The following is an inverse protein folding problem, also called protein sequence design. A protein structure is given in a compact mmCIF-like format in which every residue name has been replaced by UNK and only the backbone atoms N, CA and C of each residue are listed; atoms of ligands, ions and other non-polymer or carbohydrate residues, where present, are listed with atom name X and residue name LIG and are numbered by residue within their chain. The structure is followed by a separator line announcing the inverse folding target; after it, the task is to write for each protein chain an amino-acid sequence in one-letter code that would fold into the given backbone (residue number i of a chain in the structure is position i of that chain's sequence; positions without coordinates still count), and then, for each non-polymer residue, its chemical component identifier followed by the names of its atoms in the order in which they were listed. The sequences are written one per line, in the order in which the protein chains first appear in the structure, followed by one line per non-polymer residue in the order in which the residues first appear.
data_IF_898614222364
#
_entry.id   IF_898614222364
#
_cell.length_a   1.000
_cell.length_b   1.000
_cell.length_c   1.000
_cell.angle_alpha   90.00
_cell.angle_beta   90.00
_cell.angle_gamma   90.00
#
_symmetry.space_group_name_H-M   'P 1'
#
loop_
_entity.id
_entity.type
_entity.pdbx_description
1 polymer ?
#
# COMPACT_ATOMS: atom_id res chain seq x y z
N UNK A 1 91.94 -16.08 28.72
CA UNK A 1 92.74 -16.99 28.85
C UNK A 1 93.21 -18.13 27.93
N UNK A 2 94.05 -18.56 27.85
CA UNK A 2 94.40 -18.98 26.16
C UNK A 2 94.05 -19.99 25.33
N UNK A 3 94.28 -20.70 23.99
CA UNK A 3 95.39 -20.48 23.55
C UNK A 3 95.35 -20.45 21.84
N UNK A 4 96.11 -20.16 21.21
CA UNK A 4 96.74 -20.62 19.57
C UNK A 4 96.79 -21.99 19.54
N UNK A 5 96.53 -22.45 18.20
CA UNK A 5 97.23 -22.90 17.61
C UNK A 5 96.36 -22.99 16.02
N UNK A 6 97.45 -22.85 14.91
CA UNK A 6 97.80 -22.96 13.57
C UNK A 6 97.42 -23.32 12.65
N UNK A 7 96.75 -22.99 11.36
CA UNK A 7 96.69 -23.37 10.14
C UNK A 7 97.09 -24.84 9.51
N UNK A 8 96.58 -25.43 8.71
CA UNK A 8 96.96 -26.38 8.01
C UNK A 8 95.58 -26.27 6.41
N UNK A 9 96.55 -25.83 5.16
CA UNK A 9 95.74 -25.28 4.39
C UNK A 9 95.17 -26.28 3.50
N UNK A 10 94.21 -26.52 2.94
CA UNK A 10 93.55 -26.84 1.67
C UNK A 10 92.77 -26.14 1.00
N UNK A 11 93.66 -25.63 -0.24
CA UNK A 11 93.20 -24.84 -1.06
C UNK A 11 92.21 -25.85 -1.81
N UNK A 12 90.80 -25.59 -1.97
CA UNK A 12 90.08 -26.03 -3.19
C UNK A 12 89.62 -24.50 -4.11
N UNK A 13 90.38 -24.26 -4.76
CA UNK A 13 90.20 -23.05 -6.02
C UNK A 13 88.39 -23.31 -6.67
N UNK A 14 87.62 -22.88 -6.05
CA UNK A 14 86.51 -22.97 -6.70
C UNK A 14 86.46 -21.41 -7.38
N UNK A 15 86.75 -21.48 -8.42
CA UNK A 15 86.31 -19.93 -9.62
C UNK A 15 84.46 -20.29 -9.50
N UNK A 16 84.19 -18.99 -8.64
CA UNK A 16 83.49 -18.88 -9.17
C UNK A 16 83.14 -17.51 -10.06
N UNK A 17 82.47 -18.29 -11.20
CA UNK A 17 82.12 -17.25 -12.24
C UNK A 17 81.38 -16.11 -12.26
N UNK A 18 81.82 -15.26 -12.34
CA UNK A 18 80.92 -14.10 -12.32
C UNK A 18 79.85 -13.52 -13.38
N UNK A 19 79.34 -14.70 -13.72
CA UNK A 19 78.32 -14.19 -15.27
C UNK A 19 77.36 -15.00 -15.07
N UNK A 20 75.90 -14.88 -14.73
CA UNK A 20 74.39 -15.25 -15.34
C UNK A 20 73.40 -15.09 -14.08
N UNK A 21 73.58 -13.57 -13.79
CA UNK A 21 72.12 -13.12 -13.58
C UNK A 21 71.53 -12.53 -14.95
N UNK A 22 70.74 -13.94 -15.42
CA UNK A 22 70.04 -13.90 -16.39
C UNK A 22 68.84 -13.35 -15.63
N UNK A 23 68.26 -12.28 -16.06
CA UNK A 23 66.76 -12.06 -15.44
C UNK A 23 65.93 -13.01 -16.63
N UNK A 24 65.63 -13.96 -16.13
CA UNK A 24 64.17 -14.73 -16.68
C UNK A 24 63.37 -14.19 -17.67
N UNK A 25 63.38 -13.76 -18.79
CA UNK A 25 62.47 -13.32 -19.32
C UNK A 25 61.04 -13.60 -19.43
N UNK A 26 60.26 -12.62 -18.87
CA UNK A 26 58.91 -13.25 -18.57
C UNK A 26 58.46 -14.05 -19.36
N UNK A 27 57.70 -15.12 -19.35
CA UNK A 27 57.10 -16.38 -20.55
C UNK A 27 55.94 -15.14 -21.20
N UNK A 28 55.70 -15.58 -22.70
CA UNK A 28 54.76 -14.88 -23.43
C UNK A 28 53.84 -15.14 -22.55
N UNK A 29 53.32 -16.19 -21.84
CA UNK A 29 51.96 -16.33 -20.96
C UNK A 29 52.24 -16.13 -20.26
N UNK A 30 52.80 -14.95 -19.14
CA UNK A 30 53.03 -14.12 -18.30
C UNK A 30 52.21 -12.86 -18.79
N UNK A 31 52.63 -12.61 -20.28
CA UNK A 31 52.01 -11.22 -20.89
C UNK A 31 51.02 -11.72 -20.79
N UNK A 32 50.25 -12.57 -21.94
CA UNK A 32 49.20 -12.66 -21.87
C UNK A 32 48.41 -12.39 -20.85
N UNK A 33 48.33 -12.97 -19.58
CA UNK A 33 47.72 -13.15 -18.94
C UNK A 33 47.51 -11.79 -18.17
N UNK A 34 48.72 -10.87 -17.97
CA UNK A 34 48.68 -9.61 -17.42
C UNK A 34 48.27 -8.96 -18.12
N UNK A 35 47.96 -8.46 -19.62
CA UNK A 35 46.57 -8.34 -20.79
C UNK A 35 45.67 -8.39 -20.26
N UNK A 36 45.48 -9.49 -20.53
CA UNK A 36 43.83 -10.27 -20.18
C UNK A 36 43.29 -9.86 -18.72
N UNK A 37 43.93 -9.58 -17.89
CA UNK A 37 43.35 -9.26 -16.48
C UNK A 37 43.38 -7.48 -16.73
N UNK A 38 43.98 -6.80 -17.25
CA UNK A 38 44.10 -5.76 -17.60
C UNK A 38 42.85 -5.29 -18.00
N UNK A 39 42.27 -5.71 -19.68
CA UNK A 39 41.04 -5.56 -20.16
C UNK A 39 40.29 -5.78 -19.29
N UNK A 40 40.10 -6.96 -18.89
CA UNK A 40 38.86 -7.11 -18.18
C UNK A 40 38.77 -6.59 -16.63
N UNK A 41 39.67 -5.92 -16.16
CA UNK A 41 39.96 -4.85 -15.18
C UNK A 41 39.33 -3.64 -15.84
N UNK A 42 39.16 -2.93 -16.78
CA UNK A 42 39.19 -1.75 -17.45
C UNK A 42 37.46 -2.11 -18.31
N UNK A 43 36.98 -3.37 -18.73
CA UNK A 43 36.35 -3.68 -18.99
C UNK A 43 35.30 -3.54 -17.57
N UNK A 44 35.37 -4.00 -16.58
CA UNK A 44 34.72 -4.08 -15.34
C UNK A 44 34.98 -2.69 -14.62
N UNK A 45 35.72 -1.75 -14.83
CA UNK A 45 35.68 -0.36 -13.94
C UNK A 45 35.03 0.53 -15.19
N UNK A 46 34.78 0.24 -16.39
CA UNK A 46 34.22 1.04 -17.14
C UNK A 46 32.42 0.59 -17.28
N UNK A 47 32.15 -0.58 -17.14
CA UNK A 47 30.78 -1.20 -16.45
C UNK A 47 30.57 -0.57 -15.43
N UNK A 48 31.46 -0.57 -14.31
CA UNK A 48 31.36 0.40 -13.25
C UNK A 48 31.02 1.37 -13.42
N UNK A 49 31.54 2.44 -14.02
CA UNK A 49 31.01 3.86 -14.10
C UNK A 49 30.14 4.01 -14.74
N UNK A 50 29.67 2.71 -15.65
CA UNK A 50 28.22 3.27 -16.28
C UNK A 50 26.91 2.89 -15.56
N UNK A 51 27.58 2.02 -14.65
CA UNK A 51 26.09 1.50 -13.81
C UNK A 51 26.60 3.27 -12.74
N UNK A 52 27.02 3.48 -12.67
CA UNK A 52 26.82 4.71 -11.31
C UNK A 52 25.86 5.72 -12.06
N UNK A 53 24.58 6.20 -10.83
CA UNK A 53 23.95 7.19 -11.22
C UNK A 53 24.46 8.29 -11.86
N UNK A 54 23.29 8.64 -12.87
CA UNK A 54 23.87 9.96 -13.35
C UNK A 54 22.76 11.21 -13.03
N UNK A 55 23.10 12.23 -12.20
CA UNK A 55 22.56 13.44 -11.76
C UNK A 55 21.83 14.07 -12.95
N UNK A 56 20.05 14.38 -13.37
CA UNK A 56 20.22 15.99 -14.06
C UNK A 56 20.77 17.18 -13.60
N UNK A 57 21.49 17.59 -14.30
CA UNK A 57 22.10 19.06 -14.53
C UNK A 57 21.52 19.90 -13.57
N UNK A 58 21.81 20.83 -12.62
CA UNK A 58 20.92 21.46 -12.31
C UNK A 58 20.12 21.92 -11.28
N UNK A 59 19.46 20.04 -10.54
CA UNK A 59 18.65 20.11 -9.93
C UNK A 59 19.78 18.91 -8.23
N UNK A 60 19.22 19.89 -7.29
CA UNK A 60 20.25 19.59 -6.04
C UNK A 60 19.96 17.69 -5.64
N UNK A 61 21.04 17.43 -5.08
CA UNK A 61 21.50 15.78 -4.84
C UNK A 61 22.35 15.58 -3.54
N UNK A 62 22.03 14.57 -3.41
CA UNK A 62 23.23 13.94 -2.13
C UNK A 62 24.42 13.25 -2.91
N UNK A 63 25.61 13.99 -2.75
CA UNK A 63 26.61 13.49 -3.46
C UNK A 63 26.79 12.65 -3.40
N UNK A 64 27.14 11.82 -2.14
CA UNK A 64 27.21 10.33 -1.71
C UNK A 64 26.58 9.29 -2.80
N UNK A 65 25.28 9.45 -3.01
CA UNK A 65 24.44 8.79 -4.12
C UNK A 65 25.09 8.23 -5.44
N UNK A 66 25.73 9.41 -5.80
CA UNK A 66 26.42 9.40 -6.78
C UNK A 66 27.63 8.28 -6.82
N UNK A 67 28.04 8.15 -5.42
CA UNK A 67 29.70 7.24 -5.17
C UNK A 67 29.13 5.48 -5.32
N UNK A 68 27.97 5.42 -5.29
CA UNK A 68 27.38 4.39 -5.03
C UNK A 68 26.47 3.57 -5.82
N UNK A 69 26.29 2.69 -6.40
CA UNK A 69 25.79 1.54 -6.98
C UNK A 69 24.10 1.16 -6.56
N UNK A 70 23.95 1.72 -5.39
CA UNK A 70 22.29 1.45 -4.74
C UNK A 70 21.68 2.62 -4.67
N UNK A 71 22.99 4.33 -5.06
CA UNK A 71 22.55 5.53 -4.93
C UNK A 71 22.05 6.11 -3.33
N UNK A 72 20.58 5.92 -3.07
CA UNK A 72 20.73 7.20 -1.77
C UNK A 72 19.92 6.01 -0.73
N UNK A 73 20.05 4.70 -1.23
CA UNK A 73 19.25 2.76 -0.57
C UNK A 73 20.09 3.06 0.58
N UNK A 74 21.35 3.15 0.81
CA UNK A 74 22.05 2.65 2.12
C UNK A 74 21.67 3.86 3.52
N UNK A 75 21.39 5.31 2.94
CA UNK A 75 21.34 6.15 3.48
C UNK A 75 19.77 6.39 3.97
N UNK A 76 19.00 6.12 2.54
CA UNK A 76 17.66 5.79 3.00
C UNK A 76 17.06 5.05 4.14
N UNK A 77 18.16 3.45 4.38
CA UNK A 77 17.75 2.45 5.17
C UNK A 77 18.04 3.14 6.52
N UNK A 78 19.16 3.77 6.79
CA UNK A 78 19.43 4.49 8.33
C UNK A 78 19.03 5.20 8.71
N UNK A 79 18.25 6.20 7.79
CA UNK A 79 17.58 7.52 8.30
C UNK A 79 16.17 7.02 7.79
N UNK A 80 15.63 6.85 7.95
CA UNK A 80 14.20 6.76 7.33
C UNK A 80 13.59 6.05 8.69
N UNK A 81 14.09 4.83 8.95
CA UNK A 81 13.23 4.06 9.76
C UNK A 81 12.12 3.60 9.37
N UNK A 82 10.62 3.72 9.88
CA UNK A 82 9.43 3.29 9.13
C UNK A 82 9.08 4.44 8.61
N UNK A 83 9.71 5.80 8.48
CA UNK A 83 9.19 7.00 7.38
C UNK A 83 9.75 7.07 6.24
N UNK A 84 9.72 6.66 5.36
CA UNK A 84 10.51 6.55 3.73
C UNK A 84 9.79 7.80 3.37
N UNK A 85 8.44 7.94 2.92
CA UNK A 85 8.20 9.27 2.67
C UNK A 85 8.65 10.46 3.74
N UNK A 86 8.38 10.75 5.20
CA UNK A 86 9.62 11.71 5.95
C UNK A 86 10.44 11.87 5.04
N UNK A 87 11.35 11.41 5.14
CA UNK A 87 13.15 10.92 4.67
C UNK A 87 12.97 11.73 3.53
N UNK A 88 12.21 11.13 2.50
CA UNK A 88 12.12 12.12 0.79
C UNK A 88 11.61 13.22 1.09
N UNK A 89 11.08 14.02 2.20
CA UNK A 89 10.66 15.25 2.08
C UNK A 89 11.78 16.07 3.31
N UNK A 90 12.31 15.22 3.90
CA UNK A 90 13.40 16.10 4.75
C UNK A 90 14.72 16.11 3.49
N UNK A 91 14.36 15.45 2.17
CA UNK A 91 15.82 16.07 1.65
C UNK A 91 15.57 17.26 0.99
N UNK A 92 14.27 17.34 0.81
CA UNK A 92 14.04 19.06 0.04
C UNK A 92 14.20 20.13 1.23
N UNK A 93 14.22 19.93 2.64
CA UNK A 93 14.94 20.98 3.56
C UNK A 93 16.26 20.62 3.34
N UNK A 94 17.15 19.78 3.74
CA UNK A 94 17.79 19.32 3.27
C UNK A 94 19.48 20.63 2.19
N UNK A 95 18.93 20.55 1.16
CA UNK A 95 18.83 20.82 -0.01
C UNK A 95 18.55 22.39 0.01
N UNK A 96 17.60 22.66 0.78
CA UNK A 96 17.12 23.96 1.32
C UNK A 96 16.61 24.59 -0.45
N UNK A 97 15.77 23.55 -1.24
CA UNK A 97 15.55 23.51 -2.63
C UNK A 97 14.12 22.52 -2.77
N UNK A 98 13.14 23.90 -3.53
CA UNK A 98 11.56 23.08 -3.92
C UNK A 98 11.70 21.91 -4.82
N UNK A 99 12.68 21.31 -5.59
CA UNK A 99 12.99 20.75 -6.36
C UNK A 99 14.06 20.07 -5.56
N UNK A 100 14.33 18.15 -5.57
CA UNK A 100 15.62 17.80 -5.39
C UNK A 100 15.23 16.48 -6.14
N UNK A 101 16.85 15.37 -6.19
CA UNK A 101 16.63 14.22 -7.16
C UNK A 101 17.31 13.38 -6.05
N UNK A 102 17.32 12.24 -6.12
CA UNK A 102 17.85 10.91 -5.84
C UNK A 102 17.78 9.62 -6.10
N UNK A 103 18.88 8.86 -5.65
CA UNK A 103 18.84 7.53 -6.33
C UNK A 103 18.17 6.52 -5.70
N UNK A 104 17.35 5.16 -5.81
CA UNK A 104 16.80 4.48 -5.63
C UNK A 104 17.02 3.05 -6.27
N UNK A 105 18.63 2.93 -6.90
CA UNK A 105 18.64 1.35 -6.83
C UNK A 105 19.31 1.94 -8.50
N UNK A 106 20.18 1.14 -9.03
CA UNK A 106 21.00 0.62 -9.91
C UNK A 106 20.05 0.65 -11.55
N UNK A 107 20.94 1.15 -12.34
CA UNK A 107 20.05 1.21 -14.09
C UNK A 107 18.40 1.79 -13.74
N UNK A 108 18.68 2.50 -13.31
CA UNK A 108 16.94 3.28 -13.00
C UNK A 108 17.22 5.20 -12.90
N UNK A 109 16.52 5.74 -13.31
CA UNK A 109 16.48 7.39 -13.61
C UNK A 109 16.35 7.99 -12.40
N UNK A 110 17.12 8.96 -12.55
CA UNK A 110 16.73 10.04 -10.90
C UNK A 110 15.12 9.89 -10.71
N UNK A 111 14.78 9.69 -9.24
CA UNK A 111 13.81 10.22 -9.03
C UNK A 111 13.69 11.53 -8.34
N UNK A 112 12.68 12.71 -8.92
CA UNK A 112 12.77 14.31 -8.57
C UNK A 112 11.22 14.22 -7.85
N UNK A 113 11.96 14.96 -6.21
CA UNK A 113 11.01 14.95 -5.70
C UNK A 113 10.61 16.69 -5.86
N UNK A 114 9.59 17.07 -6.07
CA UNK A 114 9.04 18.01 -5.78
C UNK A 114 7.85 18.86 -4.99
N UNK A 115 8.37 19.71 -4.45
CA UNK A 115 7.79 19.84 -2.83
C UNK A 115 6.91 21.67 -2.85
N UNK A 116 7.08 22.26 -4.23
CA UNK A 116 6.19 23.24 -4.03
C UNK A 116 4.91 23.02 -4.71
N UNK A 117 3.83 23.86 -4.06
CA UNK A 117 2.43 23.61 -4.45
C UNK A 117 1.74 23.81 -5.59
N UNK A 118 2.40 25.01 -6.13
CA UNK A 118 1.82 25.54 -7.52
C UNK A 118 2.87 24.15 -8.47
N UNK A 119 3.83 24.30 -8.46
CA UNK A 119 3.94 23.24 -9.34
C UNK A 119 3.55 21.86 -9.66
N UNK A 120 3.24 21.22 -7.95
CA UNK A 120 2.60 20.55 -8.20
C UNK A 120 1.13 20.08 -8.67
N UNK A 121 0.34 21.60 -8.10
CA UNK A 121 -0.82 21.62 -9.05
C UNK A 121 -0.32 21.75 -10.44
N UNK A 122 0.35 22.22 -11.46
CA UNK A 122 0.24 22.41 -12.18
C UNK A 122 0.68 21.27 -13.03
N UNK A 123 1.39 20.52 -12.64
CA UNK A 123 2.01 18.79 -13.06
C UNK A 123 0.14 17.97 -13.10
N UNK A 124 -0.25 17.90 -11.76
CA UNK A 124 -1.37 17.36 -11.91
C UNK A 124 -2.49 17.73 -12.50
N UNK A 125 -2.78 19.24 -12.43
CA UNK A 125 -3.93 19.31 -13.21
C UNK A 125 -4.15 20.05 -15.05
N UNK A 126 -3.16 20.13 -14.86
CA UNK A 126 -2.42 21.34 -16.80
C UNK A 126 -1.75 20.16 -17.30
N UNK A 127 -1.05 19.53 -17.01
CA UNK A 127 0.62 19.07 -17.71
C UNK A 127 0.38 17.32 -18.29
N UNK A 128 -0.06 17.75 -19.73
CA UNK A 128 -0.25 16.17 -19.80
C UNK A 128 0.85 15.05 -20.70
N UNK A 129 1.87 15.61 -20.15
CA UNK A 129 3.14 14.95 -20.84
C UNK A 129 3.77 14.11 -19.44
N UNK A 130 3.18 14.49 -17.89
CA UNK A 130 3.07 13.43 -17.08
C UNK A 130 2.05 12.38 -16.74
N UNK A 131 2.19 11.13 -16.96
CA UNK A 131 1.66 10.00 -15.96
C UNK A 131 1.95 9.09 -15.14
N UNK A 132 0.86 8.37 -14.96
CA UNK A 132 1.24 7.34 -13.60
C UNK A 132 2.77 7.08 -13.41
N UNK A 133 3.61 6.78 -12.90
CA UNK A 133 5.07 5.95 -13.06
C UNK A 133 5.21 5.00 -12.86
N UNK A 134 5.79 4.30 -13.79
CA UNK A 134 6.17 2.63 -14.05
C UNK A 134 6.74 2.20 -12.83
N UNK A 135 6.81 2.64 -11.95
CA UNK A 135 7.28 2.18 -10.21
C UNK A 135 5.80 2.06 -9.96
N UNK A 136 4.89 3.04 -9.73
CA UNK A 136 4.12 2.88 -8.91
C UNK A 136 2.90 1.66 -9.34
N UNK A 137 2.80 1.69 -11.01
CA UNK A 137 2.46 0.41 -11.52
C UNK A 137 3.12 -0.31 -11.44
N UNK A 138 4.31 -0.74 -10.97
CA UNK A 138 4.70 -2.18 -11.04
C UNK A 138 4.53 -2.38 -9.74
N UNK A 139 4.39 -1.56 -8.35
CA UNK A 139 4.29 -1.90 -7.36
C UNK A 139 2.71 -2.10 -6.75
N UNK A 140 1.85 -1.88 -7.37
CA UNK A 140 0.39 -2.16 -7.51
C UNK A 140 0.13 -3.25 -8.66
N UNK A 141 0.44 -3.36 -9.80
CA UNK A 141 0.06 -4.39 -10.53
C UNK A 141 0.11 -6.14 -10.21
N UNK A 142 0.81 -6.18 -8.92
CA UNK A 142 0.87 -7.58 -8.49
C UNK A 142 -0.47 -8.45 -7.94
N UNK A 143 -1.28 -7.76 -7.44
CA UNK A 143 -2.49 -7.53 -7.35
C UNK A 143 -3.76 -7.96 -8.14
N UNK A 144 -3.81 -6.41 -8.69
CA UNK A 144 -4.73 -6.28 -9.75
C UNK A 144 -4.45 -5.92 -10.90
N UNK A 145 -3.67 -6.66 -11.89
CA UNK A 145 -2.78 -6.20 -12.97
C UNK A 145 -4.12 -5.01 -14.19
N UNK A 146 -5.03 -5.61 -14.18
CA UNK A 146 -6.16 -4.84 -15.04
C UNK A 146 -6.80 -3.57 -14.24
N UNK A 147 -6.78 -3.22 -12.81
CA UNK A 147 -6.79 -2.22 -12.69
C UNK A 147 -6.74 -1.00 -12.87
N UNK A 148 -7.84 -0.12 -13.21
CA UNK A 148 -7.73 1.10 -14.17
C UNK A 148 -6.19 2.54 -13.73
N UNK A 149 -6.02 2.02 -12.24
CA UNK A 149 -5.22 2.42 -11.51
C UNK A 149 -3.50 1.98 -12.07
N UNK A 150 -3.37 0.75 -12.39
CA UNK A 150 -2.49 0.29 -13.13
C UNK A 150 -1.91 0.40 -14.09
N UNK A 151 -2.76 1.18 -15.54
CA UNK A 151 -3.34 1.83 -16.59
C UNK A 151 -2.38 3.30 -16.84
N UNK A 152 -1.61 3.54 -17.84
CA UNK A 152 -1.64 4.76 -18.37
C UNK A 152 -2.48 5.15 -18.87
N UNK A 153 -2.42 6.56 -19.14
CA UNK A 153 -3.57 7.72 -19.60
C UNK A 153 -4.30 7.06 -20.95
N UNK A 154 -5.00 6.58 -21.43
CA UNK A 154 -5.03 6.17 -22.85
C UNK A 154 -6.77 5.25 -22.66
N UNK A 155 -7.29 5.39 -24.31
CA UNK A 155 -8.41 4.48 -24.41
C UNK A 155 -8.91 3.19 -23.45
N UNK A 156 -7.50 2.57 -23.09
CA UNK A 156 -8.59 1.35 -22.23
C UNK A 156 -8.52 1.83 -20.59
N UNK A 157 -7.59 2.66 -20.49
CA UNK A 157 -8.04 3.45 -18.94
C UNK A 157 -9.57 4.05 -19.13
N UNK A 158 -9.30 4.67 -20.16
CA UNK A 158 -10.95 5.45 -20.10
C UNK A 158 -11.91 4.06 -20.13
N UNK A 159 -11.69 3.08 -21.02
CA UNK A 159 -12.73 2.18 -20.82
C UNK A 159 -13.08 1.57 -19.39
N UNK A 160 -11.95 1.47 -18.66
CA UNK A 160 -12.14 0.89 -17.35
C UNK A 160 -12.91 1.79 -16.17
N UNK A 161 -12.42 3.02 -16.46
CA UNK A 161 -13.03 4.60 -15.93
C UNK A 161 -13.98 4.52 -16.16
N UNK A 162 -14.39 4.60 -16.81
CA UNK A 162 -16.49 4.52 -17.32
C UNK A 162 -16.95 2.89 -16.84
N UNK A 163 -16.29 1.76 -16.27
CA UNK A 163 -16.94 1.04 -15.61
C UNK A 163 -17.91 1.83 -14.38
N UNK A 164 -16.78 2.46 -14.02
CA UNK A 164 -16.87 2.67 -12.47
C UNK A 164 -17.40 4.28 -12.09
N UNK A 165 -17.74 5.04 -13.22
CA UNK A 165 -17.76 6.34 -13.35
C UNK A 165 -19.49 6.78 -12.40
N UNK A 166 -20.09 5.93 -12.68
CA UNK A 166 -21.86 6.15 -12.14
C UNK A 166 -21.69 5.71 -10.28
N UNK A 167 -20.74 5.12 -10.22
CA UNK A 167 -20.47 4.88 -8.30
C UNK A 167 -20.44 6.46 -7.73
N UNK A 168 -19.91 7.21 -8.38
CA UNK A 168 -19.83 8.47 -7.92
C UNK A 168 -21.15 9.43 -8.25
N UNK A 169 -22.05 9.40 -9.08
CA UNK A 169 -22.74 10.00 -9.34
C UNK A 169 -24.39 10.39 -7.65
N UNK A 170 -24.76 11.85 -7.98
CA UNK A 170 -25.54 11.95 -6.77
C UNK A 170 -26.84 10.95 -6.68
N UNK A 171 -27.48 10.31 -7.78
CA UNK A 171 -28.38 9.06 -7.64
C UNK A 171 -27.44 7.91 -6.64
N UNK A 172 -26.70 7.42 -6.31
CA UNK A 172 -26.14 6.34 -6.38
C UNK A 172 -25.34 6.39 -5.06
N UNK A 173 -24.92 7.74 -4.72
CA UNK A 173 -24.60 8.63 -3.24
C UNK A 173 -25.73 8.53 -2.26
N UNK A 174 -26.92 9.06 -2.63
CA UNK A 174 -28.01 9.34 -1.90
C UNK A 174 -28.95 8.04 -1.94
N UNK A 175 -29.01 7.17 -3.24
CA UNK A 175 -29.83 6.09 -3.20
C UNK A 175 -29.06 4.37 -2.21
N UNK A 176 -27.76 4.61 -2.38
CA UNK A 176 -27.48 3.08 -2.02
C UNK A 176 -25.98 3.23 -1.40
N UNK A 177 -25.40 3.97 -1.15
CA UNK A 177 -24.16 4.72 -0.14
C UNK A 177 -24.42 5.14 0.90
N UNK A 178 -25.36 6.12 1.15
CA UNK A 178 -25.61 6.83 2.28
C UNK A 178 -26.87 5.74 3.47
N UNK A 179 -27.30 5.27 2.81
CA UNK A 179 -28.37 3.89 3.69
C UNK A 179 -27.25 3.43 4.04
N UNK A 180 -26.44 2.77 3.15
CA UNK A 180 -25.68 1.59 3.54
C UNK A 180 -24.21 1.97 4.50
N UNK A 181 -23.77 3.22 4.45
CA UNK A 181 -22.58 3.69 5.32
C UNK A 181 -23.54 3.97 6.93
N UNK A 182 -24.69 4.49 6.36
CA UNK A 182 -25.70 4.73 7.64
C UNK A 182 -26.00 3.41 8.63
N UNK A 183 -26.19 2.44 8.04
CA UNK A 183 -26.41 0.84 9.14
C UNK A 183 -25.03 0.32 9.45
N UNK A 184 -24.01 0.74 8.70
CA UNK A 184 -22.43 0.25 9.53
C UNK A 184 -21.98 1.63 10.22
N UNK A 185 -22.77 2.57 9.89
CA UNK A 185 -22.50 3.51 11.35
C UNK A 185 -23.00 3.36 12.50
N UNK A 186 -24.10 2.53 12.45
CA UNK A 186 -24.70 2.00 13.81
C UNK A 186 -24.24 1.30 14.18
N UNK A 187 -23.89 0.47 13.77
CA UNK A 187 -22.91 -1.00 14.06
C UNK A 187 -22.09 -0.79 15.02
N UNK A 188 -21.02 -0.02 14.09
CA UNK A 188 -19.57 0.86 15.39
C UNK A 188 -20.22 1.44 16.30
N UNK A 189 -21.20 2.39 15.92
CA UNK A 189 -21.93 3.38 17.48
C UNK A 189 -22.65 2.20 18.49
N UNK A 190 -23.12 0.79 18.16
CA UNK A 190 -23.49 -0.26 19.40
C UNK A 190 -22.17 -0.85 19.67
N UNK A 191 -21.31 -1.36 18.92
CA UNK A 191 -20.22 -1.65 19.51
C UNK A 191 -19.28 -0.33 20.40
N UNK A 192 -19.23 0.36 20.52
CA UNK A 192 -18.58 1.55 21.37
C UNK A 192 -19.44 1.37 22.48
N UNK A 193 -20.54 2.05 21.69
CA UNK A 193 -21.61 1.78 23.25
C UNK A 193 -21.20 0.66 24.29
N UNK A 194 -21.22 -0.41 23.92
CA UNK A 194 -20.56 -1.69 24.38
C UNK A 194 -19.30 -1.76 25.31
N UNK A 195 -18.69 -1.54 24.72
CA UNK A 195 -17.13 -1.26 25.23
C UNK A 195 -17.22 -0.42 25.97
N UNK A 196 -17.68 1.20 25.71
CA UNK A 196 -17.57 2.16 27.11
C UNK A 196 -17.95 2.14 28.46
N UNK A 197 -19.35 0.88 28.15
CA UNK A 197 -20.00 0.37 29.39
C UNK A 197 -18.87 -0.14 30.29
N UNK A 198 -17.96 -1.65 29.01
CA UNK A 198 -17.54 -2.15 29.66
C UNK A 198 -16.11 -1.42 30.82
N UNK A 199 -15.60 -0.88 29.49
CA UNK A 199 -14.54 0.33 29.21
C UNK A 199 -14.55 1.41 31.09
N UNK A 200 -15.94 1.57 31.54
CA UNK A 200 -16.19 2.21 33.08
C UNK A 200 -15.43 3.41 32.97
N UNK A 201 -15.00 3.66 31.98
CA UNK A 201 -14.66 5.80 32.36
C UNK A 201 -13.11 5.42 31.52
N UNK A 202 -12.75 4.21 31.75
CA UNK A 202 -11.16 4.25 30.69
C UNK A 202 -11.23 4.14 29.35
N UNK A 203 -10.23 4.83 28.88
CA UNK A 203 -9.63 5.18 27.65
C UNK A 203 -10.06 3.98 26.40
N UNK A 204 -10.11 3.75 25.10
CA UNK A 204 -10.46 2.34 24.27
C UNK A 204 -9.80 2.69 22.78
N UNK A 205 -9.24 1.66 22.96
CA UNK A 205 -8.25 1.72 21.19
C UNK A 205 -9.67 1.85 19.81
N UNK A 206 -10.11 3.08 19.33
CA UNK A 206 -10.72 2.45 18.23
C UNK A 206 -10.26 2.38 16.85
N UNK A 207 -9.07 1.88 16.38
CA UNK A 207 -8.47 1.91 15.54
C UNK A 207 -8.85 0.91 14.41
N UNK A 208 -8.62 -0.07 15.08
CA UNK A 208 -9.59 -1.62 14.50
C UNK A 208 -10.69 -1.28 14.35
N UNK A 209 -11.81 -0.86 15.19
CA UNK A 209 -13.68 -0.58 15.22
C UNK A 209 -13.43 0.18 13.77
N UNK A 210 -12.89 1.16 14.41
CA UNK A 210 -12.61 1.99 13.00
C UNK A 210 -12.39 1.55 11.28
N UNK A 211 -10.98 0.58 11.28
CA UNK A 211 -11.16 0.37 10.22
C UNK A 211 -11.69 -0.90 8.95
N UNK A 212 -12.74 -2.08 10.55
CA UNK A 212 -13.76 -2.72 10.32
C UNK A 212 -14.82 -1.84 9.79
N UNK A 213 -15.36 -0.93 10.34
CA UNK A 213 -16.24 -0.49 9.93
C UNK A 213 -16.80 0.60 8.02
N UNK A 214 -15.09 0.94 8.24
CA UNK A 214 -14.77 1.22 7.02
C UNK A 214 -14.78 0.27 5.96
N UNK A 215 -14.60 -0.88 6.27
CA UNK A 215 -14.47 -2.33 5.40
C UNK A 215 -15.89 -2.96 5.48
N UNK A 216 -16.88 -2.37 6.31
CA UNK A 216 -18.22 -2.81 6.55
C UNK A 216 -18.91 -2.03 5.41
N UNK A 217 -18.62 -0.83 5.65
CA UNK A 217 -19.09 0.50 4.80
C UNK A 217 -19.22 -0.11 3.03
N UNK A 218 -17.45 -0.45 3.12
CA UNK A 218 -17.65 -0.82 1.48
C UNK A 218 -18.07 -1.99 1.32
N UNK A 219 -18.23 -2.73 2.12
CA UNK A 219 -18.97 -4.18 1.70
C UNK A 219 -20.17 -3.82 1.77
N UNK A 220 -21.09 -2.75 2.49
CA UNK A 220 -22.38 -2.82 2.27
C UNK A 220 -22.72 -2.04 0.99
N UNK A 221 -22.29 -1.13 0.90
CA UNK A 221 -22.83 -0.60 -0.88
C UNK A 221 -21.76 -0.92 -1.95
N UNK A 222 -21.06 -1.69 -1.67
CA UNK A 222 -19.97 -2.84 -2.72
C UNK A 222 -21.35 -4.09 -3.06
N UNK A 223 -21.56 -4.66 -1.95
CA UNK A 223 -22.07 -5.71 -2.70
C UNK A 223 -23.57 -5.86 -1.91
N UNK A 224 -23.81 -4.72 -1.22
CA UNK A 224 -25.34 -4.58 -0.67
C UNK A 224 -25.67 -6.04 0.27
N UNK A 225 -26.77 -6.10 0.40
CA UNK A 225 -27.56 -7.52 1.26
C UNK A 225 -26.66 -8.77 0.61
N UNK A 226 -26.16 -8.89 -0.59
CA UNK A 226 -25.70 -10.23 -0.92
C UNK A 226 -24.90 -10.88 -0.52
N UNK A 227 -23.76 -10.16 0.68
CA UNK A 227 -23.10 -10.86 1.62
C UNK A 227 -23.60 -10.12 2.89
N UNK A 228 -23.89 -11.16 3.66
CA UNK A 228 -24.24 -11.08 5.27
C UNK A 228 -23.41 -11.07 5.58
N UNK A 229 -22.06 -11.51 5.64
CA UNK A 229 -20.78 -11.50 6.44
C UNK A 229 -20.74 -9.98 6.76
N UNK A 230 -20.19 -9.57 7.87
CA UNK A 230 -19.74 -8.24 8.36
C UNK A 230 -18.60 -8.13 9.23
N UNK A 231 -17.47 -7.59 9.07
CA UNK A 231 -16.24 -7.31 10.30
C UNK A 231 -16.51 -7.11 11.67
N UNK A 232 -17.83 -5.95 11.87
CA UNK A 232 -17.85 -5.75 13.31
C UNK A 232 -19.11 -6.79 13.92
N UNK A 233 -19.69 -7.40 13.27
CA UNK A 233 -20.26 -8.29 13.72
C UNK A 233 -19.99 -9.54 14.97
N UNK A 234 -19.16 -10.19 14.38
CA UNK A 234 -17.52 -11.41 15.20
C UNK A 234 -17.56 -10.30 16.56
N UNK A 235 -17.10 -8.99 16.48
CA UNK A 235 -16.38 -8.04 17.37
C UNK A 235 -17.49 -7.87 18.40
N UNK A 236 -18.71 -7.77 18.14
CA UNK A 236 -19.93 -7.44 19.16
C UNK A 236 -20.25 -8.36 19.37
N UNK A 237 -20.42 -9.79 18.84
CA UNK A 237 -20.96 -11.06 19.32
C UNK A 237 -19.62 -11.53 20.89
N UNK A 238 -18.36 -11.00 20.42
CA UNK A 238 -17.97 -11.74 21.28
C UNK A 238 -18.14 -10.75 22.72
N UNK A 239 -18.33 -9.37 22.74
CA UNK A 239 -18.39 -8.86 24.44
C UNK A 239 -19.58 -9.59 25.33
N UNK A 240 -20.47 -9.95 24.77
CA UNK A 240 -21.46 -10.59 25.27
C UNK A 240 -21.43 -11.58 26.15
N UNK A 241 -20.39 -12.73 25.67
CA UNK A 241 -20.04 -13.68 25.75
C UNK A 241 -19.20 -13.63 26.96
N UNK A 242 -18.50 -12.76 27.53
CA UNK A 242 -17.69 -12.32 28.22
C UNK A 242 -18.05 -12.35 30.03
N UNK A 243 -17.52 -13.19 30.90
CA UNK A 243 -17.69 -13.21 32.16
C UNK A 243 -17.25 -12.58 33.23
N UNK A 244 -17.98 -12.01 33.74
CA UNK A 244 -17.48 -10.52 34.98
C UNK A 244 -16.39 -10.53 35.55
N UNK A 245 -15.63 -11.82 35.54
CA UNK A 245 -14.30 -12.23 35.95
C UNK A 245 -13.43 -11.64 34.93
N UNK A 246 -13.78 -12.23 33.53
CA UNK A 246 -13.03 -11.35 32.28
C UNK A 246 -13.01 -10.36 32.00
N UNK A 247 -14.28 -9.01 32.14
CA UNK A 247 -14.52 -7.85 32.09
C UNK A 247 -13.33 -7.08 33.42
N UNK A 248 -13.40 -7.39 34.57
CA UNK A 248 -13.10 -7.46 35.63
C UNK A 248 -11.09 -7.21 35.64
N UNK A 249 -10.80 -8.28 35.04
CA UNK A 249 -9.60 -8.32 34.40
C UNK A 249 -8.93 -7.58 33.49
N UNK A 250 -9.66 -7.37 32.59
CA UNK A 250 -9.75 -6.61 31.33
C UNK A 250 -9.31 -4.77 31.81
N UNK A 251 -10.51 -4.58 32.91
CA UNK A 251 -10.18 -3.15 33.58
C UNK A 251 -9.34 -3.15 34.14
N UNK A 252 -8.37 -3.68 34.94
CA UNK A 252 -7.21 -4.22 35.72
C UNK A 252 -6.13 -4.25 34.54
N UNK A 253 -5.95 -5.01 33.91
CA UNK A 253 -4.89 -5.07 32.86
C UNK A 253 -4.42 -3.20 32.07
N UNK A 254 -5.75 -2.52 32.17
CA UNK A 254 -5.58 -1.43 31.45
C UNK A 254 -5.04 -0.32 32.69
N UNK A 255 -3.41 -0.28 32.54
CA UNK A 255 -3.27 1.08 33.69
C UNK A 255 -4.12 2.15 33.65
N UNK A 256 -3.30 3.28 34.29
CA UNK A 256 -4.61 4.47 34.43
C UNK A 256 -4.28 5.02 33.09
N UNK A 257 -3.51 5.00 32.38
CA UNK A 257 -3.04 5.63 31.15
C UNK A 257 -3.33 4.88 29.62
N UNK A 258 -3.60 3.54 29.83
CA UNK A 258 -3.72 2.40 28.88
C UNK A 258 -4.96 2.43 28.76
N UNK A 259 -5.03 2.07 27.23
CA UNK A 259 -6.24 1.73 26.77
C UNK A 259 -6.88 0.36 26.85
N UNK A 260 -8.12 -0.07 27.40
CA UNK A 260 -8.70 -1.45 27.42
C UNK A 260 -8.65 -2.48 26.26
N UNK A 261 -8.08 -3.30 26.11
CA UNK A 261 -6.90 -3.89 24.88
C UNK A 261 -8.37 -5.19 24.87
N UNK A 262 -9.26 -4.83 23.73
CA UNK A 262 -10.61 -5.80 23.42
C UNK A 262 -9.40 -7.09 22.19
N UNK A 263 -10.04 -8.45 22.98
CA UNK A 263 -10.06 -9.24 21.79
C UNK A 263 -10.58 -8.91 20.66
N UNK A 264 -9.62 -9.64 19.25
CA UNK A 264 -10.34 -8.82 18.11
C UNK A 264 -10.42 -10.72 17.65
N UNK A 265 -11.92 -10.80 17.46
CA UNK A 265 -12.82 -11.64 16.80
C UNK A 265 -12.13 -12.27 15.26
N UNK A 266 -11.99 -12.71 14.60
CA UNK A 266 -11.94 -13.28 13.97
C UNK A 266 -12.93 -13.35 12.94
N UNK A 267 -12.92 -12.85 11.49
CA UNK A 267 -13.52 -12.29 10.26
C UNK A 267 -13.78 -13.36 9.52
N UNK A 268 -14.40 -13.29 8.19
CA UNK A 268 -14.52 -14.07 7.06
C UNK A 268 -13.28 -14.32 6.25
N UNK A 269 -12.81 -15.45 6.04
CA UNK A 269 -11.76 -15.79 5.10
C UNK A 269 -11.86 -15.04 4.08
N UNK A 270 -12.78 -14.49 3.43
CA UNK A 270 -12.86 -13.60 2.35
C UNK A 270 -12.40 -11.90 2.18
N UNK A 271 -12.80 -11.91 3.77
CA UNK A 271 -12.09 -10.31 4.21
C UNK A 271 -10.55 -10.61 4.26
N UNK A 272 -10.55 -11.82 5.30
CA UNK A 272 -9.38 -11.18 5.38
C UNK A 272 -8.21 -11.58 4.02
N UNK A 273 -8.56 -12.36 3.27
CA UNK A 273 -7.79 -12.56 2.24
C UNK A 273 -7.80 -11.31 0.76
N UNK A 274 -8.75 -9.98 1.32
CA UNK A 274 -8.84 -8.80 0.90
C UNK A 274 -7.95 -8.01 2.14
N UNK A 275 -8.06 -8.20 3.03
CA UNK A 275 -7.14 -7.13 3.82
C UNK A 275 -5.21 -7.75 3.70
N UNK A 276 -5.34 -9.06 3.54
CA UNK A 276 -3.81 -9.39 3.18
C UNK A 276 -3.49 -9.06 1.58
N UNK A 277 -4.36 -8.47 0.79
CA UNK A 277 -4.02 -8.04 -0.27
C UNK A 277 -3.36 -6.73 -0.33
N UNK A 278 -4.00 -5.86 0.38
CA UNK A 278 -3.44 -4.75 1.08
C UNK A 278 -1.49 -4.48 1.87
N UNK A 279 -1.74 -5.94 2.79
CA UNK A 279 -0.42 -6.09 3.36
C UNK A 279 0.34 -6.73 2.61
N UNK A 280 0.25 -7.62 1.28
CA UNK A 280 1.06 -7.85 0.04
C UNK A 280 1.97 -6.82 -0.86
N UNK A 281 0.93 -5.50 -0.85
CA UNK A 281 1.60 -4.29 -1.63
C UNK A 281 2.56 -3.82 -0.54
N UNK A 282 2.03 -3.28 0.69
CA UNK A 282 2.61 -2.14 1.55
C UNK A 282 4.02 -3.18 1.45
N UNK A 283 4.48 -4.59 1.94
CA UNK A 283 5.69 -5.53 2.23
C UNK A 283 6.30 -5.09 0.89
N UNK A 284 5.70 -5.40 -0.65
CA UNK A 284 6.57 -5.04 -1.79
C UNK A 284 6.87 -4.17 -1.76
N UNK A 285 6.03 -3.20 -2.20
CA UNK A 285 6.81 -1.76 -1.69
C UNK A 285 7.68 -0.69 -0.79
N UNK A 286 8.27 -1.57 0.12
CA UNK A 286 8.81 -1.97 1.05
C UNK A 286 10.23 -2.01 0.58
N UNK A 287 10.35 -2.92 -0.40
CA UNK A 287 11.23 -3.65 -1.08
C UNK A 287 12.45 -3.02 -2.13
N UNK A 288 11.53 -1.63 -2.96
CA UNK A 288 12.04 -0.53 -3.94
C UNK A 288 11.91 -2.00 -5.03
N UNK A 289 12.07 -3.06 -5.55
CA UNK A 289 11.70 -3.63 -6.30
C UNK A 289 11.04 -5.02 -6.81
N UNK A 290 9.51 -3.82 -7.46
CA UNK A 290 8.11 -4.37 -6.90
C UNK A 290 8.33 -5.53 -7.80
N UNK A 291 8.83 -5.77 -8.80
CA UNK A 291 8.62 -6.71 -10.28
C UNK A 291 9.08 -8.06 -9.35
N UNK A 292 10.74 -8.26 -8.70
CA UNK A 292 10.94 -9.33 -8.36
C UNK A 292 10.62 -10.00 -6.96
N UNK A 293 10.02 -8.60 -6.14
CA UNK A 293 9.41 -8.70 -5.03
C UNK A 293 7.81 -9.65 -5.30
N UNK A 294 6.77 -9.58 -6.26
CA UNK A 294 6.02 -10.05 -6.54
C UNK A 294 6.39 -11.48 -7.24
N UNK A 295 7.53 -11.64 -7.93
CA UNK A 295 7.64 -13.05 -8.10
C UNK A 295 7.55 -13.67 -7.40
N UNK A 296 8.78 -13.65 -5.89
CA UNK A 296 9.09 -13.99 -5.18
C UNK A 296 7.39 -14.77 -4.07
N UNK A 297 6.73 -13.42 -3.83
CA UNK A 297 5.35 -13.46 -3.26
C UNK A 297 4.52 -14.47 -4.08
N UNK A 298 4.39 -14.23 -5.61
CA UNK A 298 3.86 -15.47 -5.85
C UNK A 298 4.23 -16.66 -6.20
N UNK A 299 5.08 -17.25 -5.43
CA UNK A 299 5.20 -18.63 -5.03
C UNK A 299 5.63 -19.08 -3.78
N UNK A 300 4.70 -18.17 -2.72
CA UNK A 300 4.31 -18.36 -1.75
C UNK A 300 3.70 -19.30 -1.60
N UNK A 301 2.85 -20.44 -0.94
CA UNK A 301 1.54 -21.48 -1.20
C UNK A 301 0.14 -20.30 -0.18
N UNK A 302 0.79 -19.65 0.81
CA UNK A 302 0.27 -18.70 1.72
C UNK A 302 -0.88 -18.00 0.56
N UNK A 303 -0.16 -16.90 -0.14
CA UNK A 303 -0.28 -15.73 -1.15
C UNK A 303 -1.81 -16.56 -2.40
N UNK A 304 -1.04 -17.50 -2.63
CA UNK A 304 -1.63 -18.27 -3.53
C UNK A 304 -3.40 -18.85 -2.99
N UNK A 305 -3.06 -19.33 -2.26
CA UNK A 305 -4.06 -20.09 -0.99
C UNK A 305 -5.12 -18.65 -1.01
N UNK A 306 -5.06 -17.16 -0.19
CA UNK A 306 -5.56 -16.52 -0.22
C UNK A 306 -6.23 -15.50 -1.29
N UNK A 307 -5.01 -15.12 -2.61
CA UNK A 307 -5.60 -15.37 -3.86
C UNK A 307 -7.09 -15.95 -4.51
N UNK A 308 -6.73 -17.49 -4.47
CA UNK A 308 -8.00 -18.75 -4.50
C UNK A 308 -9.50 -17.97 -3.98
N UNK A 309 -9.25 -17.91 -2.11
CA UNK A 309 -10.43 -17.58 -1.54
C UNK A 309 -11.19 -16.39 -2.18
N UNK A 310 -10.16 -14.72 -1.91
CA UNK A 310 -10.47 -13.86 -2.73
C UNK A 310 -11.23 -14.01 -3.89
N UNK A 311 -10.54 -14.55 -5.19
CA UNK A 311 -11.05 -14.85 -6.48
C UNK A 311 -12.50 -15.63 -6.56
N UNK A 312 -12.71 -16.50 -5.43
CA UNK A 312 -13.66 -17.26 -5.74
C UNK A 312 -15.10 -16.15 -5.10
N UNK A 313 -14.54 -15.97 -3.78
CA UNK A 313 -15.87 -14.61 -3.11
C UNK A 313 -16.10 -13.46 -4.57
N UNK A 314 -15.12 -13.07 -5.48
CA UNK A 314 -14.96 -11.82 -5.98
C UNK A 314 -15.97 -12.55 -7.05
N UNK A 315 -15.82 -13.44 -7.59
CA UNK A 315 -16.67 -14.24 -8.72
C UNK A 315 -17.84 -14.90 -8.14
N UNK A 316 -18.19 -15.43 -7.61
CA UNK A 316 -19.74 -15.46 -6.89
C UNK A 316 -20.31 -14.29 -6.90
N UNK A 317 -20.00 -13.33 -6.14
CA UNK A 317 -20.67 -12.10 -6.04
C UNK A 317 -20.67 -11.08 -7.74
N UNK A 318 -19.66 -11.48 -8.22
CA UNK A 318 -20.13 -10.77 -9.60
C UNK A 318 -21.29 -11.89 -10.30
N UNK A 319 -20.98 -13.11 -10.30
CA UNK A 319 -22.04 -14.07 -11.16
C UNK A 319 -23.27 -13.64 -10.56
N UNK A 320 -23.41 -13.55 -9.50
CA UNK A 320 -24.47 -13.20 -8.19
C UNK A 320 -25.66 -12.15 -9.02
N UNK A 321 -24.72 -11.02 -9.07
CA UNK A 321 -25.01 -9.69 -9.81
C UNK A 321 -25.41 -9.58 -11.34
N UNK A 322 -24.76 -10.66 -12.00
CA UNK A 322 -25.36 -10.60 -13.24
C UNK A 322 -26.65 -11.47 -13.48
N UNK A 323 -26.27 -12.76 -12.61
CA UNK A 323 -28.41 -13.27 -12.84
C UNK A 323 -28.95 -12.54 -12.37
N UNK A 324 -28.75 -11.24 -10.97
CA UNK A 324 -30.01 -10.54 -11.06
C UNK A 324 -30.74 -9.53 -11.93
N UNK A 325 -29.45 -9.16 -12.84
CA UNK A 325 -29.37 -7.92 -14.24
C UNK A 325 -30.16 -9.12 -15.29
N UNK A 326 -29.97 -10.14 -15.58
CA UNK A 326 -30.68 -11.07 -16.34
C UNK A 326 -32.20 -11.26 -16.08
N UNK A 327 -32.31 -11.91 -14.69
CA UNK A 327 -33.70 -11.89 -14.30
C UNK A 327 -34.59 -10.65 -14.23
N UNK A 328 -34.07 -9.25 -13.99
CA UNK A 328 -34.47 -7.48 -14.80
C UNK A 328 -34.68 -7.76 -16.14
N UNK A 329 -34.17 -7.95 -16.69
CA UNK A 329 -33.60 -7.73 -18.15
C UNK A 329 -35.08 -7.72 -19.15
N UNK A 330 -36.35 -8.35 -18.07
CA UNK A 330 -37.84 -8.13 -18.93
C UNK A 330 -38.59 -6.95 -18.44
N UNK A 331 -38.09 -6.26 -16.71
CA UNK A 331 -39.06 -5.46 -15.90
C UNK A 331 -37.61 -4.30 -16.04
N UNK A 332 -38.64 -3.33 -16.54
CA UNK A 332 -37.52 -1.69 -17.13
C UNK A 332 -37.70 -0.90 -15.51
N UNK A 333 -37.08 -1.82 -14.11
CA UNK A 333 -36.97 -1.03 -13.13
C UNK A 333 -35.63 -0.67 -12.92
N UNK A 334 -35.26 0.39 -12.60
CA UNK A 334 -33.82 1.36 -12.38
C UNK A 334 -33.73 0.40 -10.69
N UNK A 335 -34.88 -0.13 -10.23
CA UNK A 335 -34.70 0.01 -8.40
C UNK A 335 -33.74 -1.31 -7.83
N UNK A 336 -33.29 -2.44 -9.26
CA UNK A 336 -32.66 -3.74 -8.49
C UNK A 336 -31.14 -3.25 -8.26
N UNK A 337 -30.27 -1.82 -8.80
CA UNK A 337 -29.60 -2.01 -8.63
C UNK A 337 -29.06 -1.60 -6.80
N UNK A 338 -29.01 -2.33 -6.05
CA UNK A 338 -28.96 -2.04 -4.89
C UNK A 338 -27.34 -1.96 -4.34
N UNK A 339 -26.52 -2.06 -5.45
CA UNK A 339 -24.57 -2.31 -5.13
C UNK A 339 -24.11 -2.19 -6.09
N UNK A 340 -22.93 -1.55 -5.38
CA UNK A 340 -21.84 -1.10 -6.44
C UNK A 340 -21.38 -2.57 -7.98
N UNK A 341 -21.54 -3.67 -7.16
CA UNK A 341 -21.27 -4.55 -8.43
C UNK A 341 -22.65 -4.69 -9.49
N UNK A 342 -23.79 -4.66 -8.36
CA UNK A 342 -24.99 -4.39 -9.51
C UNK A 342 -24.68 -3.35 -11.13
N UNK A 343 -24.41 -2.21 -9.98
CA UNK A 343 -24.33 -1.38 -11.28
C UNK A 343 -23.39 -1.22 -12.28
N UNK A 344 -22.26 -2.13 -12.00
CA UNK A 344 -21.24 -2.31 -12.81
C UNK A 344 -21.39 -3.66 -13.80
N UNK A 345 -22.16 -4.57 -13.13
CA UNK A 345 -22.71 -5.71 -13.93
C UNK A 345 -23.71 -4.82 -15.58
N UNK A 346 -24.63 -3.73 -15.03
CA UNK A 346 -25.42 -3.20 -15.61
C UNK A 346 -24.65 -2.54 -16.71
N UNK A 347 -23.48 -1.58 -16.22
CA UNK A 347 -23.00 -0.98 -17.15
C UNK A 347 -22.22 -2.25 -18.52
N UNK A 348 -21.78 -2.82 -17.92
CA UNK A 348 -21.05 -4.08 -18.74
C UNK A 348 -22.17 -4.39 -19.50
N UNK A 349 -23.29 -5.01 -19.31
CA UNK A 349 -24.21 -5.56 -20.08
C UNK A 349 -24.51 -4.26 -20.93
N UNK A 350 -24.91 -2.90 -20.91
CA UNK A 350 -24.94 -2.08 -21.63
C UNK A 350 -24.10 -1.74 -22.79
N UNK A 351 -22.82 -1.72 -21.92
CA UNK A 351 -21.77 -1.74 -23.32
C UNK A 351 -21.35 -3.08 -23.94
N UNK A 352 -22.22 -4.18 -23.83
CA UNK A 352 -21.74 -5.40 -24.64
C UNK A 352 -23.09 -5.34 -25.38
N UNK A 353 -24.38 -4.91 -25.14
CA UNK A 353 -25.76 -4.59 -26.22
C UNK A 353 -25.05 -3.36 -27.17
N UNK A 354 -24.35 -2.19 -26.69
CA UNK A 354 -24.16 -1.40 -27.97
C UNK A 354 -23.24 -1.38 -28.76
N UNK A 355 -22.16 -2.85 -28.64
CA UNK A 355 -21.38 -3.15 -29.17
C UNK A 355 -21.92 -4.58 -29.92
N UNK A 356 -23.32 -4.70 -30.00
CA UNK A 356 -23.82 -6.27 -30.50
C UNK A 356 -22.86 -7.54 -30.28
N UNK A 357 -22.08 -7.37 -28.59
CA UNK A 357 -21.63 -8.50 -28.51
C UNK A 357 -22.37 -9.12 -27.06
N UNK A 358 -22.60 -10.59 -26.36
CA UNK A 358 -22.90 -10.64 -25.43
C UNK A 358 -22.54 -10.25 -24.50
N UNK A 359 -22.47 -9.83 -22.92
CA UNK A 359 -21.89 -10.06 -22.06
C UNK A 359 -21.23 -10.79 -21.52
N UNK A 360 -20.05 -10.48 -21.17
CA UNK A 360 -18.95 -11.60 -20.49
C UNK A 360 -18.64 -10.71 -19.09
N UNK A 361 -19.28 -11.25 -18.18
CA UNK A 361 -19.09 -10.34 -16.97
C UNK A 361 -18.04 -11.37 -15.47
N UNK A 362 -17.81 -12.49 -16.17
CA UNK A 362 -16.21 -12.46 -15.42
C UNK A 362 -15.25 -12.13 -16.25
N UNK A 363 -14.25 -11.51 -15.99
CA UNK A 363 -13.52 -11.21 -16.97
C UNK A 363 -11.97 -10.35 -15.72
N UNK A 364 -10.44 -10.50 -15.75
CA UNK A 364 -9.70 -9.87 -15.09
C UNK A 364 -9.98 -8.66 -14.57
N UNK A 365 -10.60 -7.30 -16.12
CA UNK A 365 -11.00 -6.45 -15.57
C UNK A 365 -12.04 -6.29 -14.56
N UNK A 366 -13.28 -7.15 -14.22
CA UNK A 366 -14.29 -6.94 -13.82
C UNK A 366 -13.67 -7.37 -12.09
N UNK A 367 -12.81 -8.47 -11.93
CA UNK A 367 -12.47 -8.60 -11.14
C UNK A 367 -11.51 -7.60 -10.50
N UNK A 368 -10.67 -7.20 -10.94
CA UNK A 368 -9.57 -6.33 -10.88
C UNK A 368 -10.20 -4.73 -10.53
N UNK A 369 -11.15 -4.68 -11.22
CA UNK A 369 -11.75 -3.02 -10.60
C UNK A 369 -13.10 -3.32 -9.45
N UNK A 370 -13.27 -4.54 -8.98
CA UNK A 370 -13.89 -5.48 -7.93
C UNK A 370 -13.21 -5.24 -6.75
N UNK A 371 -12.10 -5.74 -6.87
CA UNK A 371 -10.92 -5.79 -5.77
C UNK A 371 -9.64 -4.61 -5.97
N UNK A 372 -9.82 -3.68 -6.32
CA UNK A 372 -9.78 -2.07 -6.19
C UNK A 372 -10.35 -1.28 -5.78
N UNK A 373 -11.87 -1.16 -5.80
CA UNK A 373 -12.84 -0.36 -4.94
C UNK A 373 -12.66 -1.20 -3.75
N UNK A 374 -12.62 -1.88 -3.47
CA UNK A 374 -12.67 -2.38 -1.99
C UNK A 374 -11.13 -2.26 -1.16
N UNK A 375 -10.56 -2.76 -1.60
CA UNK A 375 -9.21 -2.35 -1.15
C UNK A 375 -8.75 -0.87 -1.18
N UNK A 376 -9.19 0.12 -1.97
CA UNK A 376 -8.97 1.66 -2.06
C UNK A 376 -9.54 2.28 -1.46
N UNK A 377 -11.24 1.86 -1.55
CA UNK A 377 -12.02 2.47 -0.40
C UNK A 377 -12.28 2.33 1.02
N UNK A 378 -11.71 1.31 1.26
CA UNK A 378 -11.74 0.93 3.21
C UNK A 378 -9.99 1.23 3.66
N UNK A 379 -9.26 1.35 3.00
CA UNK A 379 -7.81 1.64 3.37
C UNK A 379 -7.62 2.95 3.84
N UNK A 380 -7.64 4.19 2.64
CA UNK A 380 -7.71 5.74 3.23
C UNK A 380 -9.26 5.80 3.67
N UNK A 381 -10.06 5.77 3.47
CA UNK A 381 -11.09 5.44 4.41
C UNK A 381 -10.91 5.36 5.98
N UNK A 382 -10.62 4.36 6.20
CA UNK A 382 -10.17 4.39 7.51
C UNK A 382 -9.24 4.58 8.10
N UNK A 383 -7.94 4.92 7.92
CA UNK A 383 -7.12 5.82 8.66
C UNK A 383 -7.24 7.61 8.47
N UNK A 384 -8.40 7.99 7.40
CA UNK A 384 -8.94 9.33 7.14
C UNK A 384 -9.80 9.31 8.39
N UNK A 385 -10.82 8.11 8.81
CA UNK A 385 -11.75 8.26 10.13
C UNK A 385 -10.93 8.51 11.57
N UNK A 386 -9.65 7.65 11.33
CA UNK A 386 -9.08 7.38 12.39
C UNK A 386 -8.24 8.77 13.02
N UNK A 387 -7.91 9.47 12.14
CA UNK A 387 -7.15 10.66 12.42
C UNK A 387 -8.45 11.99 12.57
N UNK A 388 -9.39 11.89 11.62
CA UNK A 388 -10.28 12.58 12.01
C UNK A 388 -10.93 12.53 13.37
N UNK A 389 -10.99 10.97 14.42
CA UNK A 389 -11.67 10.94 15.68
C UNK A 389 -10.20 11.62 16.66
N UNK A 390 -9.38 11.14 16.33
CA UNK A 390 -8.04 11.73 16.86
C UNK A 390 -8.42 13.23 17.26
N UNK A 391 -8.05 13.64 15.78
CA UNK A 391 -7.72 15.17 15.94
C UNK A 391 -9.46 16.08 16.49
N UNK A 392 -10.21 15.19 16.24
CA UNK A 392 -11.63 15.49 16.96
C UNK A 392 -11.59 15.67 19.06
N UNK A 393 -10.68 14.49 19.39
CA UNK A 393 -10.46 13.88 20.59
C UNK A 393 -9.72 15.11 21.58
N UNK A 394 -8.68 15.51 20.46
CA UNK A 394 -7.74 16.45 20.98
C UNK A 394 -8.64 18.14 21.27
N UNK A 395 -9.64 17.93 20.24
CA UNK A 395 -10.18 19.70 20.15
C UNK A 395 -11.37 19.82 20.72
N UNK A 396 -12.12 19.64 21.78
CA UNK A 396 -13.53 19.60 22.34
C UNK A 396 -14.12 20.87 21.72
N UNK A 397 -13.76 21.90 21.50
CA UNK A 397 -14.28 22.92 20.72
C UNK A 397 -14.69 23.13 19.46
N UNK A 398 -13.92 22.21 18.43
CA UNK A 398 -13.94 21.94 17.37
C UNK A 398 -15.07 20.74 17.29
N UNK A 399 -14.72 19.51 18.17
CA UNK A 399 -15.93 19.01 18.52
C UNK A 399 -17.26 19.08 18.51
N UNK A 400 -17.78 20.33 19.45
CA UNK A 400 -18.99 20.91 20.06
C UNK A 400 -19.29 21.81 18.82
N UNK A 401 -18.83 22.26 18.12
CA UNK A 401 -19.28 22.68 16.83
C UNK A 401 -19.78 22.07 15.72
N UNK A 402 -19.10 20.49 15.62
CA UNK A 402 -19.21 19.57 14.82
C UNK A 402 -20.85 19.21 14.80
N UNK A 403 -21.15 18.95 16.20
CA UNK A 403 -22.42 18.23 17.02
C UNK A 403 -23.41 19.29 16.98
N UNK A 404 -22.92 20.63 17.16
CA UNK A 404 -24.19 21.77 16.87
C UNK A 404 -24.46 21.94 15.50
N UNK A 405 -23.54 21.73 14.27
CA UNK A 405 -23.64 21.85 13.14
C UNK A 405 -24.59 21.02 12.84
N UNK A 406 -24.17 19.52 12.88
CA UNK A 406 -25.19 17.95 12.82
C UNK A 406 -26.60 18.47 13.13
N UNK A 407 -27.17 18.93 14.70
CA UNK A 407 -27.96 19.04 15.09
C UNK A 407 -29.17 20.03 14.37
N UNK A 408 -28.25 21.21 14.14
CA UNK A 408 -29.10 22.22 13.43
C UNK A 408 -29.71 22.04 12.20
N UNK A 409 -28.99 20.44 11.19
CA UNK A 409 -29.10 20.03 10.01
C UNK A 409 -30.08 19.52 10.03
N UNK A 410 -30.54 19.12 11.22
CA UNK A 410 -31.10 17.18 11.48
C UNK A 410 -32.91 17.84 11.51
N UNK A 411 -32.85 19.18 12.56
CA UNK A 411 -33.89 19.98 13.01
C UNK A 411 -34.25 20.86 12.16
N UNK A 412 -33.70 21.53 10.91
CA UNK A 412 -33.74 21.70 10.12
C UNK A 412 -34.41 21.05 8.50
N UNK A 413 -34.04 20.01 8.37
CA UNK A 413 -34.70 19.05 7.60
C UNK A 413 -35.90 17.80 8.15
N UNK A 414 -36.15 18.18 9.47
CA UNK A 414 -37.29 17.24 10.20
C UNK A 414 -36.88 16.23 10.32
N UNK A 415 -35.56 15.51 10.18
CA UNK A 415 -34.77 14.36 10.27
C UNK A 415 -35.08 13.71 11.85
N UNK A 416 -36.26 14.06 12.53
CA UNK A 416 -36.49 13.70 14.09
C UNK A 416 -36.92 12.58 14.31
N UNK A 417 -36.86 11.80 13.41
CA UNK A 417 -36.76 9.92 13.52
C UNK A 417 -35.60 9.17 14.04
N UNK A 418 -34.67 9.64 14.13
CA UNK A 418 -33.28 9.27 14.70
C UNK A 418 -33.13 9.67 16.07
N UNK A 419 -33.68 8.71 17.28
CA UNK A 419 -33.93 8.93 18.85
C UNK A 419 -32.35 8.88 19.07
N UNK A 420 -32.02 9.81 19.47
CA UNK A 420 -30.08 10.29 19.68
C UNK A 420 -30.16 11.29 21.08
N UNK A 421 -31.24 11.67 21.66
CA UNK A 421 -30.59 12.37 22.54
C UNK A 421 -29.67 11.99 23.94
N UNK A 422 -28.50 12.09 23.68
CA UNK A 422 -27.70 12.42 25.17
C UNK A 422 -28.26 13.78 26.14
N UNK A 423 -28.71 13.69 26.75
CA UNK A 423 -28.96 14.86 27.60
C UNK A 423 -27.17 14.68 28.67
N UNK A 424 -26.30 15.82 28.08
CA UNK A 424 -25.03 15.88 28.98
C UNK A 424 -25.46 16.71 30.03
N UNK A 425 -25.76 15.83 31.49
CA UNK A 425 -25.27 16.40 32.31
C UNK A 425 -23.90 17.08 32.78
N UNK A 426 -23.43 18.63 32.82
CA UNK A 426 -22.23 18.55 33.29
C UNK A 426 -21.82 17.87 34.88
#
# INVERSE_FOLDING_TARGET
MPSHLTCSTYQIKFTFDMTDFTVKEPSQQMGMLVSTAAIFSMLAYSFYRYLLPTPIPGIPYNEDGTKSLFGDIPRLQKESGDNVLGWMISQARRHGSPIVQFFLGPFRKPIILITDFREGQDILMRRKVFDRSDFAISTLKGEARSFHINLKTGPEWKAYRRLLQDLMTPKFLHGVAAPNIYKTSVRLLNLWKTKAKIAAGKSLNAEMDIFYAALDAVFDFGFGDAVQDRALTPQTNILPSMSECELQRLRKAAGEKESVGFAVAPISPAFEAVLGSVDNITGVASTGVPALAWWLLGLKPSVRRMRGVMDAFLKDQILGAARRYEEQEGVRNDDYVKSAIDLMVQRKGAFAKKDERNPVFWRNTMRDETLGFNVAGHDTTSTTLCLGVKFLSDNPNCQGRCIYGSEQVYCRFGLNDIQARPRAAY
#
